data_IF_443988797542
#
_entry.id   IF_443988797542
#
_cell.length_a   1.000
_cell.length_b   1.000
_cell.length_c   1.000
_cell.angle_alpha   90.00
_cell.angle_beta   90.00
_cell.angle_gamma   90.00
#
_symmetry.space_group_name_H-M   'P 1'
#
loop_
_entity.id
_entity.type
_entity.pdbx_description
1 polymer ?
#
# COMPACT_ATOMS: atom_id res chain seq x y z
N UNK A 1 28.63 13.28 1.24
CA UNK A 1 27.40 12.97 0.37
C UNK A 1 27.77 11.79 0.19
N UNK A 2 26.43 10.42 0.51
CA UNK A 2 25.10 10.54 0.41
C UNK A 2 24.76 9.59 1.68
N UNK A 3 24.11 10.48 2.36
CA UNK A 3 23.39 9.19 3.55
C UNK A 3 21.96 8.77 2.41
N UNK A 4 22.02 7.70 1.95
CA UNK A 4 20.46 7.33 0.61
C UNK A 4 19.36 7.96 1.74
N UNK A 5 18.79 8.92 0.77
CA UNK A 5 17.31 9.38 1.19
C UNK A 5 16.63 8.14 1.44
N UNK A 6 16.65 7.93 2.28
CA UNK A 6 15.77 6.26 2.42
C UNK A 6 14.64 6.58 3.37
N UNK A 7 13.47 6.68 2.37
CA UNK A 7 12.11 7.17 2.80
C UNK A 7 11.50 5.82 3.61
N UNK A 8 10.39 6.15 4.05
CA UNK A 8 9.21 4.71 4.31
C UNK A 8 7.82 5.14 3.48
N UNK A 9 7.66 4.32 3.22
CA UNK A 9 6.15 4.08 3.17
C UNK A 9 5.29 3.62 3.93
N UNK A 10 4.44 4.29 4.44
CA UNK A 10 3.43 4.10 5.97
C UNK A 10 2.12 4.01 4.95
N UNK A 11 0.75 3.46 5.95
CA UNK A 11 -0.37 3.56 5.30
C UNK A 11 -1.38 2.31 6.04
N UNK A 12 -2.44 2.81 6.55
CA UNK A 12 -3.69 2.62 6.76
C UNK A 12 -4.90 1.80 6.09
N UNK A 13 -5.12 0.38 5.93
CA UNK A 13 -5.95 0.12 5.39
C UNK A 13 -7.19 0.04 5.64
N UNK A 14 -8.55 0.39 5.42
CA UNK A 14 -9.20 0.87 5.75
C UNK A 14 -10.69 0.06 4.88
N UNK A 15 -11.90 -0.31 4.98
CA UNK A 15 -12.85 -0.46 4.64
C UNK A 15 -14.05 0.25 4.87
N UNK A 16 -14.39 1.05 3.73
CA UNK A 16 -15.09 1.99 4.16
C UNK A 16 -16.95 1.54 3.46
N UNK A 17 -17.28 0.95 4.57
CA UNK A 17 -18.63 0.01 4.19
C UNK A 17 -20.02 1.11 4.27
N UNK A 18 -19.33 1.87 3.91
CA UNK A 18 -20.83 2.92 3.57
C UNK A 18 -20.68 3.65 2.84
N UNK A 19 -19.88 3.95 1.69
CA UNK A 19 -19.40 4.56 0.80
C UNK A 19 -19.44 5.96 1.08
N UNK A 20 -19.13 6.52 2.20
CA UNK A 20 -19.20 8.06 2.34
C UNK A 20 -17.86 8.39 2.92
N UNK A 21 -16.69 7.90 2.46
CA UNK A 21 -15.10 8.50 2.41
C UNK A 21 -15.23 8.88 4.06
N UNK A 22 -15.63 8.51 4.70
CA UNK A 22 -15.66 8.59 6.61
C UNK A 22 -14.59 7.90 6.74
N UNK A 23 -12.72 8.17 7.12
CA UNK A 23 -12.27 7.22 7.52
C UNK A 23 -12.59 6.95 9.18
N UNK A 24 -13.53 7.87 9.98
CA UNK A 24 -13.82 7.94 11.50
C UNK A 24 -14.88 6.73 11.68
N UNK A 25 -15.67 6.41 10.93
CA UNK A 25 -16.64 4.80 10.92
C UNK A 25 -15.74 4.27 9.84
N UNK A 26 -14.84 4.18 9.10
CA UNK A 26 -14.46 3.12 8.42
C UNK A 26 -13.60 2.08 9.43
N UNK A 27 -13.72 0.49 9.39
CA UNK A 27 -13.14 -0.81 10.00
C UNK A 27 -12.08 -0.70 9.47
N UNK A 28 -10.88 -1.39 9.90
CA UNK A 28 -9.32 -1.39 10.15
C UNK A 28 -9.42 -2.56 9.26
N UNK A 29 -8.63 -2.94 7.76
CA UNK A 29 -8.57 -4.51 7.42
C UNK A 29 -7.29 -4.73 7.76
N UNK A 30 -7.03 -5.74 8.72
CA UNK A 30 -6.05 -6.76 8.70
C UNK A 30 -5.86 -7.90 8.13
N UNK A 31 -4.31 -7.96 7.36
CA UNK A 31 -4.38 -9.13 6.83
C UNK A 31 -4.05 -8.68 5.30
N UNK A 32 -4.65 -7.18 5.09
CA UNK A 32 -4.54 -7.17 3.63
C UNK A 32 -3.35 -7.31 3.30
N UNK A 33 -2.94 -7.30 1.82
CA UNK A 33 -1.55 -7.43 1.44
C UNK A 33 -0.92 -6.14 0.27
N UNK A 34 -0.27 -5.20 1.19
CA UNK A 34 0.14 -4.65 0.46
C UNK A 34 1.45 -4.95 -0.09
N UNK A 35 1.37 -3.97 -2.00
CA UNK A 35 2.30 -4.63 -2.52
C UNK A 35 3.01 -3.51 -3.03
N UNK A 36 4.56 -2.98 -3.17
CA UNK A 36 4.81 -1.71 -3.35
C UNK A 36 5.67 -1.56 -4.89
N UNK A 37 4.91 -0.79 -5.74
CA UNK A 37 5.38 -0.91 -6.90
C UNK A 37 6.35 0.41 -7.31
N UNK A 38 7.53 0.55 -8.09
CA UNK A 38 7.79 1.48 -8.42
C UNK A 38 7.30 2.18 -9.68
N UNK A 39 7.30 3.13 -9.97
CA UNK A 39 7.13 3.61 -11.37
C UNK A 39 8.12 3.72 -12.30
N UNK A 40 7.53 2.84 -13.56
CA UNK A 40 8.24 2.71 -14.85
C UNK A 40 8.38 4.57 -15.59
N UNK A 41 8.01 5.22 -15.39
CA UNK A 41 8.66 6.22 -15.42
C UNK A 41 7.39 7.54 -16.22
N UNK A 42 6.24 6.48 -17.18
CA UNK A 42 4.87 6.94 -17.36
C UNK A 42 3.83 7.90 -16.49
N UNK A 43 4.39 7.62 -14.94
CA UNK A 43 3.01 8.13 -14.05
C UNK A 43 1.71 7.68 -13.74
N UNK A 44 1.63 6.45 -14.12
CA UNK A 44 0.29 5.47 -14.85
C UNK A 44 0.86 4.71 -14.40
N UNK A 45 -0.14 3.72 -13.29
CA UNK A 45 0.10 2.03 -13.01
C UNK A 45 -0.29 1.31 -13.88
N UNK A 46 0.86 0.34 -14.35
CA UNK A 46 1.12 -0.25 -15.31
C UNK A 46 1.83 -1.36 -15.39
N UNK A 47 1.76 -1.64 -16.59
CA UNK A 47 2.98 -2.94 -16.70
C UNK A 47 4.47 -2.85 -17.26
N UNK A 48 4.58 -1.31 -16.62
CA UNK A 48 5.90 -1.32 -16.68
C UNK A 48 6.38 -0.48 -15.81
N UNK A 49 5.91 -0.80 -14.70
CA UNK A 49 5.92 -0.82 -13.13
C UNK A 49 6.91 -2.03 -12.34
N UNK A 50 7.56 -1.66 -11.38
CA UNK A 50 8.40 -2.94 -10.95
C UNK A 50 8.22 -2.97 -9.76
N UNK A 51 7.68 -4.38 -9.24
CA UNK A 51 7.48 -4.69 -7.83
C UNK A 51 8.69 -4.34 -7.28
N UNK A 52 8.79 -3.91 -5.80
CA UNK A 52 9.81 -4.05 -5.04
C UNK A 52 9.83 -4.28 -3.50
N UNK A 53 11.22 -4.69 -3.02
CA UNK A 53 10.56 -5.91 -2.03
C UNK A 53 9.76 -6.78 -1.74
N UNK A 54 9.31 -7.60 -0.74
CA UNK A 54 8.60 -8.33 -0.43
C UNK A 54 6.76 -7.63 0.21
N UNK A 55 5.58 -8.14 -0.55
CA UNK A 55 4.36 -8.15 -0.20
C UNK A 55 4.54 -7.85 1.66
N UNK A 56 3.86 -6.64 2.22
CA UNK A 56 3.56 -6.48 3.17
C UNK A 56 2.10 -7.24 3.84
N UNK A 57 1.92 -7.54 4.47
CA UNK A 57 0.59 -7.81 4.84
C UNK A 57 0.10 -7.10 6.61
N UNK A 58 -1.02 -6.04 6.17
CA UNK A 58 -1.49 -5.08 7.13
C UNK A 58 -1.60 -5.82 8.96
N UNK A 59 -1.04 -5.33 9.55
CA UNK A 59 -1.64 -5.46 11.20
C UNK A 59 -2.33 -5.49 11.36
N UNK A 60 -2.90 -5.81 12.72
CA UNK A 60 -4.21 -5.81 13.50
C UNK A 60 -4.87 -4.53 13.48
N UNK A 61 -3.97 -3.36 13.49
CA UNK A 61 -4.46 -1.87 13.46
C UNK A 61 -4.60 -1.20 11.73
N UNK A 62 -4.42 -2.42 10.78
CA UNK A 62 -4.76 -1.90 8.89
C UNK A 62 -3.31 -1.37 8.56
N UNK A 63 -1.99 -1.36 9.46
CA UNK A 63 -0.97 -0.92 8.97
C UNK A 63 -0.01 -1.54 7.84
N UNK A 64 0.57 -0.78 7.16
CA UNK A 64 1.72 -1.38 6.30
C UNK A 64 2.81 -0.23 6.53
N UNK A 65 3.78 -0.87 6.29
CA UNK A 65 4.95 0.05 6.37
C UNK A 65 5.92 -0.53 5.27
N UNK A 66 6.92 0.04 4.47
CA UNK A 66 7.71 -0.29 3.72
C UNK A 66 8.93 0.18 4.01
N UNK A 67 10.41 -0.39 4.47
CA UNK A 67 11.53 0.42 4.81
C UNK A 67 12.07 0.80 3.52
N UNK A 68 12.79 1.59 3.67
CA UNK A 68 14.49 1.59 2.76
C UNK A 68 14.17 2.17 1.36
N UNK A 69 12.76 3.02 1.29
CA UNK A 69 12.43 3.35 -0.17
C UNK A 69 13.11 4.65 -0.13
N UNK A 70 14.24 4.06 -1.47
CA UNK A 70 14.56 5.49 -2.35
C UNK A 70 13.92 5.97 -2.98
N UNK A 71 14.23 7.56 -3.61
CA UNK A 71 13.37 8.70 -4.20
C UNK A 71 13.22 7.97 -5.29
N UNK A 72 11.74 8.54 -5.50
CA UNK A 72 11.30 7.85 -6.79
C UNK A 72 9.72 8.16 -6.51
N UNK A 73 8.84 7.78 -8.05
CA UNK A 73 7.32 8.03 -7.96
C UNK A 73 6.96 6.09 -7.78
N UNK A 74 5.52 5.75 -7.07
CA UNK A 74 5.36 4.21 -6.11
C UNK A 74 4.22 4.33 -6.35
N UNK A 75 3.60 3.32 -6.55
CA UNK A 75 1.95 2.70 -6.13
C UNK A 75 2.20 1.75 -5.26
N UNK A 76 1.04 1.91 -4.44
CA UNK A 76 0.91 0.81 -3.57
C UNK A 76 -0.30 -0.07 -4.15
N UNK A 77 -0.14 -0.88 -4.29
CA UNK A 77 -1.64 -2.18 -4.56
C UNK A 77 -1.77 -2.68 -3.08
N UNK A 78 -3.06 -3.13 -3.11
CA UNK A 78 -3.33 -3.59 -2.20
C UNK A 78 -4.50 -4.58 -2.74
N UNK A 79 -4.06 -5.65 -2.24
CA UNK A 79 -5.48 -6.57 -2.41
C UNK A 79 -6.00 -7.03 -0.85
N UNK A 80 -7.25 -7.01 -1.31
CA UNK A 80 -7.87 -7.27 0.00
C UNK A 80 -7.87 -9.02 0.44
N UNK A 81 -7.78 -9.24 1.29
CA UNK A 81 -8.56 -11.04 1.96
C UNK A 81 -9.58 -11.41 1.21
N UNK A 82 -9.34 -12.63 0.71
CA UNK A 82 -10.36 -13.22 0.02
C UNK A 82 -12.22 -13.37 0.52
N UNK A 83 -11.79 -13.20 2.07
CA UNK A 83 -13.14 -12.95 3.03
C UNK A 83 -13.67 -11.66 2.70
N UNK A 84 -13.09 -10.88 2.33
CA UNK A 84 -13.38 -9.66 2.02
C UNK A 84 -14.24 -9.39 0.43
N UNK A 85 -13.26 -10.31 -0.30
CA UNK A 85 -13.87 -9.96 -1.92
C UNK A 85 -15.19 -10.85 -2.25
N UNK A 86 -16.15 -9.48 -2.17
CA UNK A 86 -17.69 -10.08 -3.04
C UNK A 86 -17.40 -10.47 -4.03
N UNK A 87 -18.01 -12.02 -4.26
CA UNK A 87 -17.74 -13.06 -5.28
C UNK A 87 -19.34 -12.30 -6.25
#
# INVERSE_FOLDING_TARGET
MLAADMAEIIGVVRADLQGDGDASNDVVVAGAIATLYRDGGNGTFGVDDTAIGSPVATNAQGQYRFDQVGAGKYFVQISLPAEMQFH
#
